data_IF_323846598535
#
_entry.id   IF_323846598535
#
_cell.length_a   1.000
_cell.length_b   1.000
_cell.length_c   1.000
_cell.angle_alpha   90.00
_cell.angle_beta   90.00
_cell.angle_gamma   90.00
#
_symmetry.space_group_name_H-M   'P 1'
#
loop_
_entity.id
_entity.type
_entity.pdbx_description
1 polymer ?
#
# COMPACT_ATOMS: atom_id res chain seq x y z
N UNK A 1 33.51 -7.05 -0.06
CA UNK A 1 33.07 -6.70 1.44
C UNK A 1 31.78 -5.72 2.31
N UNK A 2 30.96 -5.81 3.04
CA UNK A 2 30.13 -5.06 3.38
C UNK A 2 30.23 -3.81 3.58
N UNK A 3 29.93 -2.50 3.13
CA UNK A 3 30.61 -1.33 3.69
C UNK A 3 29.89 -0.87 4.61
N UNK A 4 30.49 -0.97 6.26
CA UNK A 4 29.65 -0.81 7.18
C UNK A 4 29.46 0.54 7.38
N UNK A 5 28.43 1.36 7.01
CA UNK A 5 27.49 2.10 7.48
C UNK A 5 27.08 2.61 8.66
N UNK A 6 28.01 4.35 8.80
CA UNK A 6 27.35 4.57 9.90
C UNK A 6 25.57 4.52 10.35
N UNK A 7 24.90 5.12 11.31
CA UNK A 7 23.85 4.80 11.80
C UNK A 7 23.11 6.12 11.02
N UNK A 8 23.81 7.14 10.76
CA UNK A 8 23.43 8.47 10.37
C UNK A 8 23.65 8.13 8.89
N UNK A 9 23.88 7.37 8.33
CA UNK A 9 24.21 6.90 6.70
C UNK A 9 22.80 5.95 6.56
N UNK A 10 22.75 5.13 7.23
CA UNK A 10 21.52 4.00 7.43
C UNK A 10 20.42 5.04 7.09
N UNK A 11 20.19 6.04 8.20
CA UNK A 11 18.85 6.90 8.13
C UNK A 11 18.46 7.47 6.78
N UNK A 12 19.89 8.49 6.63
CA UNK A 12 19.81 9.44 5.41
C UNK A 12 19.55 8.41 4.17
N UNK A 13 19.92 6.92 4.00
CA UNK A 13 19.61 5.90 3.29
C UNK A 13 18.63 5.01 2.79
N UNK A 14 17.78 5.65 3.96
CA UNK A 14 16.65 4.31 4.13
C UNK A 14 17.00 2.96 4.39
N UNK A 15 18.30 2.40 4.73
CA UNK A 15 18.27 1.02 4.80
C UNK A 15 18.57 0.47 5.91
N UNK A 16 18.86 -0.94 6.80
CA UNK A 16 18.89 -1.69 7.83
C UNK A 16 17.54 -1.33 8.43
N UNK A 17 17.64 -0.51 9.50
CA UNK A 17 16.64 -0.13 10.73
C UNK A 17 15.49 0.98 10.76
N UNK A 18 15.92 1.57 9.10
CA UNK A 18 15.55 2.32 8.71
C UNK A 18 14.66 1.59 7.26
N UNK A 19 14.51 0.64 6.77
CA UNK A 19 14.13 0.20 5.72
C UNK A 19 12.63 0.04 5.79
N UNK A 20 11.96 0.37 4.96
CA UNK A 20 10.85 0.99 4.63
C UNK A 20 10.23 -0.54 3.41
N UNK A 21 9.53 -1.17 4.07
CA UNK A 21 8.64 -2.30 2.86
C UNK A 21 7.14 -2.05 2.81
N UNK A 22 6.50 -1.85 1.61
CA UNK A 22 5.31 -1.13 1.17
C UNK A 22 5.39 -2.49 -0.06
N UNK A 23 4.11 -2.32 -0.43
CA UNK A 23 3.20 -2.76 -1.68
C UNK A 23 2.62 -2.30 -2.79
N UNK A 24 2.22 -2.02 -4.11
CA UNK A 24 1.58 -1.58 -4.18
C UNK A 24 0.13 -2.56 -4.92
N UNK A 25 -0.96 -1.46 -4.37
CA UNK A 25 -2.15 -2.24 -4.94
C UNK A 25 -2.69 -1.89 -7.36
N UNK A 26 -3.37 -2.50 -7.63
CA UNK A 26 -4.09 -1.89 -8.83
C UNK A 26 -5.34 -2.44 -8.71
N UNK A 27 -6.86 -1.83 -8.80
CA UNK A 27 -8.09 -2.29 -9.15
C UNK A 27 -8.78 -1.39 -10.09
N UNK A 28 -9.63 -2.08 -9.99
CA UNK A 28 -10.54 -1.30 -11.46
C UNK A 28 -12.39 -1.37 -10.59
N UNK A 29 -13.27 -0.60 -10.75
CA UNK A 29 -14.24 -0.38 -10.46
C UNK A 29 -14.88 -0.93 -12.19
N UNK A 30 -16.26 -1.72 -11.62
CA UNK A 30 -17.34 -1.97 -12.74
C UNK A 30 -17.58 -0.82 -13.86
N UNK A 31 -17.61 -0.99 -14.70
CA UNK A 31 -18.13 -0.17 -16.17
C UNK A 31 -19.51 0.60 -15.31
N UNK A 32 -19.60 1.99 -15.42
CA UNK A 32 -20.57 2.55 -15.00
C UNK A 32 -20.41 3.01 -13.59
N UNK A 33 -19.40 2.48 -13.09
CA UNK A 33 -19.68 2.96 -11.40
C UNK A 33 -19.26 4.59 -10.98
N UNK A 34 -20.63 4.76 -10.38
CA UNK A 34 -20.58 6.58 -10.00
C UNK A 34 -19.37 7.03 -9.05
N UNK A 35 -19.19 8.36 -9.29
CA UNK A 35 -17.82 8.80 -8.40
C UNK A 35 -18.48 8.99 -7.36
N UNK A 36 -19.60 9.26 -7.02
CA UNK A 36 -19.90 8.83 -5.17
C UNK A 36 -19.58 7.52 -4.72
N UNK A 37 -19.77 6.54 -5.52
CA UNK A 37 -19.22 5.04 -4.74
C UNK A 37 -17.68 4.58 -5.24
N UNK A 38 -17.13 5.05 -5.44
CA UNK A 38 -15.78 5.61 -5.96
C UNK A 38 -15.14 6.50 -4.63
N UNK A 39 -15.70 7.31 -4.38
CA UNK A 39 -15.22 8.14 -3.02
C UNK A 39 -15.83 7.01 -1.60
N UNK A 40 -16.85 6.76 -1.72
CA UNK A 40 -17.33 5.87 -0.47
C UNK A 40 -16.51 4.65 -0.29
N UNK A 41 -16.39 4.21 -1.64
CA UNK A 41 -15.52 2.70 -1.86
C UNK A 41 -14.16 3.04 -0.93
N UNK A 42 -13.26 3.59 -1.62
CA UNK A 42 -12.40 4.87 -0.91
C UNK A 42 -12.28 4.87 0.73
N UNK A 43 -13.26 5.68 0.69
CA UNK A 43 -13.13 6.13 2.29
C UNK A 43 -13.25 4.73 2.99
N UNK A 44 -13.82 3.55 2.93
CA UNK A 44 -14.31 2.35 3.16
C UNK A 44 -13.31 1.89 3.23
N UNK A 45 -12.08 1.84 2.38
CA UNK A 45 -10.63 1.25 2.48
C UNK A 45 -10.32 2.15 3.57
N UNK A 46 -10.21 3.40 3.24
CA UNK A 46 -9.03 4.06 4.52
C UNK A 46 -9.54 3.33 6.28
N UNK A 47 -10.85 3.89 6.39
CA UNK A 47 -11.73 3.37 7.73
C UNK A 47 -11.49 2.15 8.12
N UNK A 48 -11.87 0.81 7.15
CA UNK A 48 -11.86 -0.13 7.75
C UNK A 48 -10.59 -1.26 7.53
N UNK A 49 -9.64 -1.07 6.66
CA UNK A 49 -7.98 -1.59 6.25
C UNK A 49 -7.08 -0.47 6.96
N UNK A 50 -6.82 0.75 6.18
CA UNK A 50 -5.35 1.63 6.32
C UNK A 50 -5.27 1.52 7.40
N UNK A 51 -6.43 2.74 8.12
CA UNK A 51 -6.22 3.56 9.51
C UNK A 51 -5.97 2.46 10.60
N UNK A 52 -7.09 1.60 11.05
CA UNK A 52 -7.11 0.34 11.58
C UNK A 52 -5.79 -0.12 11.71
N UNK A 53 -4.68 -0.95 10.81
CA UNK A 53 -4.07 -1.30 10.82
C UNK A 53 -2.49 -0.35 10.88
N UNK A 54 -2.85 0.97 11.21
CA UNK A 54 -1.45 1.73 11.03
C UNK A 54 -0.98 1.56 9.48
N UNK A 55 -1.62 2.02 8.20
CA UNK A 55 -1.37 1.13 6.87
C UNK A 55 -1.37 3.33 6.57
N UNK A 56 -0.78 3.25 5.58
CA UNK A 56 -0.87 4.46 4.80
C UNK A 56 -0.75 4.18 3.35
N UNK A 57 -1.76 4.85 2.59
CA UNK A 57 -2.49 4.49 1.42
C UNK A 57 -1.95 5.88 0.45
N UNK A 58 -1.68 5.92 -0.34
CA UNK A 58 -1.52 7.00 -1.65
C UNK A 58 -1.24 6.22 -2.90
N UNK A 59 -2.85 7.01 -3.78
CA UNK A 59 -3.21 6.70 -4.83
C UNK A 59 -4.01 7.58 -5.71
N UNK A 60 -4.24 6.81 -7.17
CA UNK A 60 -5.23 7.98 -7.57
C UNK A 60 -5.17 6.91 -8.88
N UNK A 61 -6.68 7.44 -9.37
CA UNK A 61 -7.49 6.75 -10.11
C UNK A 61 -9.12 7.43 -10.28
N UNK A 62 -9.37 6.71 -11.28
CA UNK A 62 -11.09 6.81 -11.67
C UNK A 62 -11.99 5.37 -11.70
N UNK A 63 -11.73 5.26 -12.30
CA UNK A 63 -12.01 3.48 -13.01
C UNK A 63 -11.43 2.77 -12.71
N UNK A 64 -10.09 3.22 -12.72
CA UNK A 64 -8.77 2.06 -12.46
C UNK A 64 -7.91 3.12 -11.48
N UNK A 65 -7.72 2.31 -10.36
CA UNK A 65 -7.13 3.04 -9.43
C UNK A 65 -5.43 1.64 -9.26
N UNK A 66 -4.49 3.06 -8.89
CA UNK A 66 -3.43 2.22 -8.55
C UNK A 66 -2.83 3.15 -6.94
N UNK A 67 -2.26 2.15 -6.80
CA UNK A 67 -2.06 2.97 -5.59
C UNK A 67 -0.76 2.33 -4.53
N UNK A 68 -0.05 2.82 -3.91
CA UNK A 68 1.11 2.65 -3.06
C UNK A 68 0.51 2.17 -1.52
N UNK A 69 0.90 1.11 -0.82
CA UNK A 69 0.16 1.53 0.82
C UNK A 69 1.96 1.03 1.88
N UNK A 70 2.12 2.04 2.25
CA UNK A 70 3.23 1.53 3.30
C UNK A 70 2.38 1.59 4.83
N UNK A 71 3.97 1.38 5.84
CA UNK A 71 2.70 1.96 6.99
C UNK A 71 3.14 3.68 7.25
N UNK A 72 2.16 4.26 8.53
CA UNK A 72 2.37 5.05 8.22
C UNK A 72 3.79 5.76 9.15
N UNK A 73 4.30 4.84 9.99
CA UNK A 73 5.55 5.35 10.80
C UNK A 73 6.51 4.04 9.88
N UNK A 74 7.87 4.71 10.15
CA UNK A 74 8.88 4.21 9.33
C UNK A 74 9.12 2.37 9.62
N UNK A 75 8.78 1.30 8.89
CA UNK A 75 8.50 -0.13 9.08
C UNK A 75 8.66 -0.74 8.05
N UNK A 76 8.18 -2.19 8.03
CA UNK A 76 7.64 -2.75 6.84
C UNK A 76 6.34 -3.48 6.97
N UNK A 77 5.37 -3.04 5.85
CA UNK A 77 4.77 -4.01 6.04
C UNK A 77 4.73 -5.65 5.84
N UNK A 78 3.72 -6.52 6.27
CA UNK A 78 4.15 -8.03 6.23
C UNK A 78 3.18 -8.80 4.98
N UNK A 79 3.64 -10.07 5.24
CA UNK A 79 2.51 -10.67 3.99
C UNK A 79 0.98 -10.62 4.65
N UNK A 80 0.80 -10.42 5.83
CA UNK A 80 -0.71 -10.85 6.57
C UNK A 80 -1.27 -9.34 5.83
N UNK A 81 -0.84 -8.17 5.79
CA UNK A 81 -0.74 -6.98 5.21
C UNK A 81 -1.68 -6.64 3.97
N UNK A 82 -0.96 -7.40 2.95
CA UNK A 82 -0.91 -7.63 1.78
C UNK A 82 -2.03 -8.54 1.18
N UNK A 83 -2.09 -9.31 2.32
CA UNK A 83 -3.77 -10.55 2.61
C UNK A 83 -5.25 -9.64 2.39
N UNK A 84 -4.54 -9.27 3.69
CA UNK A 84 -5.93 -8.52 4.09
C UNK A 84 -6.35 -7.68 3.12
N UNK A 85 -5.43 -6.86 2.63
CA UNK A 85 -5.94 -5.79 1.32
C UNK A 85 -6.54 -6.66 0.34
N UNK A 86 -5.67 -7.41 -0.68
CA UNK A 86 -6.53 -8.64 -1.28
C UNK A 86 -7.68 -9.04 -1.33
N UNK A 87 -7.78 -9.49 0.36
CA UNK A 87 -9.18 -10.03 0.67
C UNK A 87 -10.37 -8.80 0.89
N UNK A 88 -9.98 -7.97 1.14
CA UNK A 88 -11.30 -6.67 1.36
C UNK A 88 -11.62 -6.17 -0.16
N UNK A 89 -10.23 -6.13 -1.30
CA UNK A 89 -10.65 -5.73 -2.49
C UNK A 89 -11.64 -6.99 -3.39
N UNK A 90 -11.57 -7.59 -3.15
CA UNK A 90 -12.00 -9.11 -3.46
C UNK A 90 -13.48 -9.30 -3.08
N UNK A 91 -13.45 -8.81 -1.76
CA UNK A 91 -14.85 -9.46 -1.41
C UNK A 91 -15.95 -8.76 -1.77
N UNK A 92 -15.52 -7.20 -2.37
CA UNK A 92 -15.88 -6.22 -2.72
C UNK A 92 -16.27 -6.03 -4.44
N UNK A 93 -16.52 -6.96 -4.73
CA UNK A 93 -16.34 -7.72 -6.43
C UNK A 93 -15.33 -6.09 -7.04
N UNK A 94 -14.39 -6.26 -6.89
CA UNK A 94 -13.53 -4.91 -7.58
C UNK A 94 -12.59 -5.68 -8.82
N UNK A 95 -12.74 -5.23 -9.62
CA UNK A 95 -12.25 -6.44 -10.77
C UNK A 95 -10.80 -5.65 -10.92
N UNK A 96 -9.87 -7.21 -11.91
CA UNK A 96 -8.10 -6.60 -12.08
C UNK A 96 -7.79 -6.51 -11.24
N UNK A 97 -8.04 -7.10 -9.31
CA UNK A 97 -6.80 -7.21 -8.47
C UNK A 97 -5.97 -7.17 -8.40
N UNK A 98 -4.51 -6.52 -8.47
CA UNK A 98 -3.38 -6.62 -8.42
C UNK A 98 -2.73 -6.44 -7.06
N UNK A 99 -1.82 -7.18 -6.47
CA UNK A 99 -1.37 -6.05 -5.53
C UNK A 99 0.19 -6.99 -5.62
N UNK A 100 1.05 -6.51 -5.48
CA UNK A 100 2.24 -6.74 -6.01
C UNK A 100 3.22 -7.14 -4.76
N UNK A 101 4.31 -8.14 -4.39
CA UNK A 101 5.09 -8.27 -3.60
C UNK A 101 5.77 -7.02 -2.69
N UNK A 102 6.66 -7.44 -1.51
CA UNK A 102 6.83 -6.40 -1.22
C UNK A 102 8.16 -5.68 -0.94
N UNK A 103 8.09 -4.57 -1.28
CA UNK A 103 9.80 -3.69 -1.95
C UNK A 103 9.53 -3.06 -1.41
N UNK A 104 11.09 -1.92 -1.17
CA UNK A 104 11.36 -1.74 -0.19
C UNK A 104 10.76 -0.16 -1.12
N UNK A 105 10.02 0.87 -0.37
CA UNK A 105 9.62 2.32 -1.10
C UNK A 105 10.45 3.30 -1.33
N UNK A 106 11.81 2.84 -0.82
CA UNK A 106 12.37 4.30 -1.33
C UNK A 106 13.73 3.97 -2.22
N UNK A 107 13.68 2.61 -3.03
CA UNK A 107 14.89 1.81 -4.08
C UNK A 107 14.36 0.98 -4.83
N UNK A 108 12.79 0.58 -4.96
CA UNK A 108 12.30 -0.38 -5.19
C UNK A 108 11.11 -0.06 -6.76
#
# INVERSE_FOLDING_TARGET
>A
MAIQRSRRLRKKMHIAEFQELGFSIGFAFPEGTSEETIDTTLDALINEVIDPNGLAFDGSGYLQWEGLICLQQTGKCTEEHRELVRKWLSDRQLNNIQVTELFDVWWG
#
